data_IF_813857077981
#
_entry.id   IF_813857077981
#
_cell.length_a   1.000
_cell.length_b   1.000
_cell.length_c   1.000
_cell.angle_alpha   90.00
_cell.angle_beta   90.00
_cell.angle_gamma   90.00
#
_symmetry.space_group_name_H-M   'P 1'
#
loop_
_entity.id
_entity.type
_entity.pdbx_description
1 polymer ?
#
# COMPACT_ATOMS: atom_id res chain seq x y z
N UNK A 1 -2.58 -26.26 -35.23
CA UNK A 1 -3.07 -26.62 -34.23
C UNK A 1 -1.81 -25.67 -33.39
N UNK A 2 -1.82 -24.41 -33.45
CA UNK A 2 -0.73 -23.65 -32.92
C UNK A 2 -1.41 -22.07 -32.20
N UNK A 3 -2.30 -21.90 -32.84
CA UNK A 3 -2.61 -20.42 -32.63
C UNK A 3 -3.39 -19.55 -31.49
N UNK A 4 -3.62 -20.80 -30.61
CA UNK A 4 -4.53 -20.61 -29.59
C UNK A 4 -3.38 -20.66 -28.30
N UNK A 5 -2.22 -21.17 -28.12
CA UNK A 5 -1.18 -21.06 -26.77
C UNK A 5 -0.24 -20.08 -26.87
N UNK A 6 -0.61 -18.80 -28.33
CA UNK A 6 -0.38 -17.67 -27.96
C UNK A 6 -0.69 -16.41 -26.59
N UNK A 7 -2.39 -16.33 -27.02
CA UNK A 7 -2.71 -15.98 -26.22
C UNK A 7 -3.08 -16.13 -24.93
N UNK A 8 -3.14 -17.17 -24.50
CA UNK A 8 -3.33 -17.28 -22.88
C UNK A 8 -1.53 -16.79 -22.30
N UNK A 9 -1.03 -16.62 -23.12
CA UNK A 9 0.45 -16.37 -22.01
C UNK A 9 0.57 -14.78 -22.18
N UNK A 10 -0.43 -14.04 -22.66
CA UNK A 10 -0.42 -12.45 -22.70
C UNK A 10 -0.98 -11.76 -21.47
N UNK A 11 -1.62 -12.82 -20.84
CA UNK A 11 -2.96 -12.19 -19.65
C UNK A 11 -2.58 -12.50 -18.31
N UNK A 12 -1.55 -13.86 -18.16
CA UNK A 12 -1.43 -13.70 -16.76
C UNK A 12 0.05 -12.93 -16.06
N UNK A 13 0.20 -11.98 -16.77
CA UNK A 13 1.37 -11.02 -16.52
C UNK A 13 1.16 -10.05 -15.19
N UNK A 14 -0.17 -10.01 -15.37
CA UNK A 14 -0.72 -8.45 -13.93
C UNK A 14 -1.26 -9.31 -13.21
N UNK A 15 -1.00 -10.32 -12.68
CA UNK A 15 -1.84 -10.92 -10.91
C UNK A 15 -0.71 -10.77 -9.58
N UNK A 16 0.23 -10.63 -9.66
CA UNK A 16 1.26 -10.88 -8.78
C UNK A 16 2.59 -9.71 -8.73
N UNK A 17 2.56 -8.67 -9.57
CA UNK A 17 3.73 -7.70 -9.27
C UNK A 17 3.15 -6.84 -7.57
N UNK A 18 4.02 -8.02 -6.68
CA UNK A 18 4.58 -7.13 -5.45
C UNK A 18 5.33 -6.46 -6.03
N UNK A 19 5.02 -4.87 -6.44
CA UNK A 19 5.50 -4.08 -6.43
C UNK A 19 6.59 -3.78 -5.38
N UNK A 20 8.01 -3.49 -4.88
CA UNK A 20 8.60 -3.03 -3.60
C UNK A 20 8.80 -2.04 -3.81
N UNK A 21 7.44 -0.98 -2.94
CA UNK A 21 7.56 0.40 -3.63
C UNK A 21 8.52 1.12 -2.56
N UNK A 22 9.04 1.98 -2.64
CA UNK A 22 9.81 3.13 -1.25
C UNK A 22 8.64 3.40 -0.72
N UNK A 23 7.59 4.21 -1.73
CA UNK A 23 6.33 4.93 -0.54
C UNK A 23 5.17 4.22 -1.38
N UNK A 24 4.24 3.78 -0.07
CA UNK A 24 2.72 2.93 -0.23
C UNK A 24 2.07 3.96 0.34
N UNK A 25 1.24 4.23 -0.77
CA UNK A 25 0.08 4.88 -0.12
C UNK A 25 -1.15 3.78 -0.39
N UNK A 26 -1.19 3.77 1.19
CA UNK A 26 -2.51 2.64 1.76
C UNK A 26 -3.99 3.32 1.14
N UNK A 27 -4.80 2.17 1.13
CA UNK A 27 -6.52 2.68 0.57
C UNK A 27 -7.92 2.59 2.12
N UNK A 28 -8.34 3.02 1.29
CA UNK A 28 -9.79 3.15 2.11
C UNK A 28 -10.17 1.96 1.99
N UNK A 29 -11.30 1.16 2.31
CA UNK A 29 -12.05 0.32 1.81
C UNK A 29 -13.31 0.88 0.05
N UNK A 30 -13.13 1.79 0.47
CA UNK A 30 -14.03 2.65 -0.97
C UNK A 30 -12.74 3.02 -2.03
N UNK A 31 -11.76 2.33 -1.81
CA UNK A 31 -10.47 2.82 -2.41
C UNK A 31 -9.94 4.26 -3.02
N UNK A 32 -10.39 5.23 -2.00
CA UNK A 32 -9.73 6.41 -1.54
C UNK A 32 -8.51 6.96 -0.63
N UNK A 33 -8.16 7.97 -0.92
CA UNK A 33 -6.74 7.74 -0.49
C UNK A 33 -6.80 8.28 1.00
N UNK A 34 -5.61 6.71 1.48
CA UNK A 34 -5.93 6.84 3.18
C UNK A 34 -4.49 8.04 3.52
N UNK A 35 -3.31 7.37 3.89
CA UNK A 35 -2.27 7.52 4.18
C UNK A 35 -1.21 6.83 3.60
N UNK A 36 -0.14 7.89 3.71
CA UNK A 36 1.36 6.33 3.59
C UNK A 36 2.36 6.52 3.91
N UNK A 37 2.86 5.24 4.02
CA UNK A 37 3.94 4.32 4.16
C UNK A 37 5.01 4.66 3.48
N UNK A 38 6.64 4.61 3.93
CA UNK A 38 8.11 4.99 3.22
C UNK A 38 9.03 4.19 4.34
N UNK A 39 9.47 3.28 3.35
CA UNK A 39 10.56 2.80 3.84
C UNK A 39 11.80 3.28 3.55
N UNK A 40 12.81 4.24 4.42
CA UNK A 40 13.95 4.92 3.27
C UNK A 40 15.06 3.98 3.82
N UNK A 41 15.24 2.78 4.96
CA UNK A 41 16.01 2.35 5.01
C UNK A 41 16.19 1.04 4.31
N UNK A 42 15.07 0.16 4.22
CA UNK A 42 14.59 -1.18 2.99
C UNK A 42 15.12 -0.74 1.78
N UNK A 43 14.41 0.54 1.45
CA UNK A 43 14.87 0.70 0.10
C UNK A 43 13.55 0.39 -0.74
N UNK A 44 12.61 -0.96 -0.33
CA UNK A 44 11.55 -1.41 -0.73
C UNK A 44 10.87 -2.28 0.04
N UNK A 45 9.56 -1.17 0.38
CA UNK A 45 8.54 -1.74 1.42
C UNK A 45 7.65 -2.85 0.76
N UNK A 46 7.22 -4.16 1.38
CA UNK A 46 6.32 -5.27 0.97
C UNK A 46 5.01 -4.17 1.37
N UNK A 47 4.57 -3.11 0.68
CA UNK A 47 2.95 -2.23 0.38
C UNK A 47 2.23 -3.27 1.05
N UNK A 48 1.72 -4.51 0.54
CA UNK A 48 0.36 -5.29 0.76
C UNK A 48 0.60 -5.44 2.22
N UNK A 49 1.83 -5.89 2.77
CA UNK A 49 1.93 -6.60 4.40
C UNK A 49 1.84 -4.97 5.32
N UNK A 50 2.30 -4.05 4.64
CA UNK A 50 2.31 -2.62 5.60
C UNK A 50 1.38 -2.37 5.77
N UNK A 51 0.40 -2.24 4.54
CA UNK A 51 -1.17 -1.29 4.77
C UNK A 51 -2.22 -2.66 5.47
N UNK A 52 -1.71 -3.60 5.86
CA UNK A 52 -2.72 -4.63 6.48
C UNK A 52 -3.28 -4.38 7.55
N UNK A 53 -2.57 -3.21 8.00
CA UNK A 53 -3.10 -2.91 9.49
C UNK A 53 -2.87 -1.46 9.59
N UNK A 54 -2.74 -0.69 8.68
CA UNK A 54 -2.58 0.86 8.46
C UNK A 54 -3.58 1.55 9.01
N UNK A 55 -3.24 2.48 9.59
CA UNK A 55 -4.10 3.31 10.73
C UNK A 55 -3.35 4.80 10.48
N UNK A 56 -4.26 6.09 9.93
CA UNK A 56 -4.10 7.55 10.10
C UNK A 56 -3.36 7.52 11.58
N UNK A 57 -2.25 8.79 11.23
CA UNK A 57 -1.70 9.16 12.48
C UNK A 57 -2.91 10.50 12.62
N UNK A 58 -4.01 10.48 12.44
CA UNK A 58 -5.22 11.64 12.58
C UNK A 58 -5.61 11.70 13.93
N UNK A 59 -5.54 10.50 14.93
CA UNK A 59 -5.98 10.39 16.29
C UNK A 59 -4.82 10.10 16.50
N UNK A 60 -3.85 10.15 16.69
CA UNK A 60 -2.32 9.10 17.08
C UNK A 60 -2.67 10.50 18.61
N UNK A 61 -3.06 10.28 19.98
CA UNK A 61 -2.81 11.36 20.76
C UNK A 61 -1.76 10.74 21.90
N UNK A 62 -2.36 8.97 22.23
CA UNK A 62 -1.51 8.54 23.24
C UNK A 62 -1.07 6.69 23.44
N UNK A 63 -0.64 6.68 21.95
CA UNK A 63 -0.02 5.06 21.80
C UNK A 63 -0.98 4.05 22.01
N UNK A 64 -2.47 4.35 22.30
CA UNK A 64 -3.71 3.27 22.86
C UNK A 64 -4.76 3.99 21.89
N UNK A 65 -5.06 5.20 21.50
CA UNK A 65 -5.93 5.42 20.07
C UNK A 65 -5.00 5.04 18.79
N UNK A 66 -5.23 4.19 17.91
CA UNK A 66 -5.00 3.89 16.36
C UNK A 66 -5.96 5.05 15.77
N UNK A 67 -5.56 5.41 14.83
CA UNK A 67 -6.15 6.76 14.51
C UNK A 67 -7.09 6.14 13.24
N UNK A 68 -7.89 6.88 12.83
CA UNK A 68 -9.04 6.00 11.46
C UNK A 68 -8.01 5.37 10.78
N UNK A 69 -8.72 3.82 10.47
CA UNK A 69 -8.57 2.56 10.02
C UNK A 69 -8.66 2.65 8.85
N UNK A 70 -7.54 2.02 8.10
CA UNK A 70 -7.77 2.14 6.62
C UNK A 70 -6.93 0.77 6.40
N UNK A 71 -6.89 0.04 6.60
CA UNK A 71 -6.65 -1.41 5.89
C UNK A 71 -7.10 -1.72 5.12
N UNK A 72 -7.88 -1.79 3.88
CA UNK A 72 -8.11 -1.83 2.89
C UNK A 72 -7.96 -3.44 2.71
N UNK A 73 -8.17 -4.51 3.23
CA UNK A 73 -7.32 -5.87 3.07
C UNK A 73 -5.71 -5.75 2.60
N UNK A 74 -4.85 -4.30 2.59
CA UNK A 74 -3.47 -4.42 2.38
C UNK A 74 -3.58 -4.04 0.80
N UNK A 75 -4.55 -2.91 0.50
CA UNK A 75 -4.86 -2.61 -0.55
C UNK A 75 -3.48 -1.59 -0.84
N UNK A 76 -3.06 -1.07 -1.60
CA UNK A 76 -2.12 -0.04 -2.04
C UNK A 76 -2.13 0.94 -3.03
N UNK A 77 -0.85 1.81 -3.70
CA UNK A 77 -0.96 2.55 -4.78
C UNK A 77 0.50 2.80 -4.55
N UNK A 78 1.47 2.39 -5.66
CA UNK A 78 2.59 2.72 -5.20
C UNK A 78 2.64 4.26 -5.87
N UNK A 79 3.23 5.32 -5.15
CA UNK A 79 3.41 6.74 -5.11
C UNK A 79 5.22 7.32 -5.06
N UNK A 80 5.23 8.58 -5.76
CA UNK A 80 6.41 9.11 -5.46
C UNK A 80 6.72 9.61 -4.52
N UNK A 81 7.47 9.98 -3.51
CA UNK A 81 8.44 10.96 -2.55
C UNK A 81 7.16 12.24 -2.56
N UNK A 82 7.41 12.62 -3.91
CA UNK A 82 6.57 14.23 -4.28
C UNK A 82 5.30 13.88 -4.05
N UNK A 83 4.69 12.90 -4.23
CA UNK A 83 3.06 12.41 -3.94
C UNK A 83 2.75 12.68 -2.43
N UNK A 84 4.03 11.87 -1.75
CA UNK A 84 3.66 11.57 -0.43
C UNK A 84 3.73 13.10 0.44
N UNK A 85 4.87 13.92 -0.02
CA UNK A 85 4.81 15.01 1.13
C UNK A 85 3.62 15.54 2.14
N UNK A 86 2.49 15.61 0.92
CA UNK A 86 1.19 16.11 1.45
C UNK A 86 0.25 15.52 2.08
N UNK A 87 0.47 14.57 2.49
CA UNK A 87 -0.59 13.26 2.53
C UNK A 87 -0.14 12.75 4.09
N UNK A 88 -1.10 12.45 4.56
CA UNK A 88 -1.14 12.03 6.19
C UNK A 88 -0.25 10.68 6.20
N UNK A 89 0.87 10.41 7.21
CA UNK A 89 1.32 9.80 7.43
C UNK A 89 0.40 8.28 7.96
N UNK A 90 1.14 6.63 7.77
CA UNK A 90 0.21 5.91 8.11
C UNK A 90 1.43 5.63 9.77
N UNK A 91 0.29 4.68 10.34
CA UNK A 91 0.60 4.00 12.09
C UNK A 91 0.74 2.99 11.47
N UNK A 92 1.46 1.81 11.88
CA UNK A 92 0.92 0.32 11.70
C UNK A 92 1.41 -0.33 13.20
N UNK A 93 0.43 -0.55 14.67
CA UNK A 93 0.77 -1.10 15.30
C UNK A 93 1.86 -2.23 15.41
N UNK A 94 1.89 -3.15 14.29
CA UNK A 94 2.63 -4.15 14.19
C UNK A 94 3.40 -4.63 14.14
N UNK A 95 4.51 -3.30 13.44
CA UNK A 95 5.94 -3.59 12.80
C UNK A 95 6.68 -2.97 14.13
#
# INVERSE_FOLDING_TARGET
MVKFASLALFVLSNVLAVQACTWCQCLFLDSSHCCVMVDVEQGSLHCQTACMNAHRFDSFTDGINVGTPCAAGGSYKCVSGFTAQDRVPCFNPKK
#
